data_IF_653660475117
#
_entry.id   IF_653660475117
#
_cell.length_a   1.000
_cell.length_b   1.000
_cell.length_c   1.000
_cell.angle_alpha   90.00
_cell.angle_beta   90.00
_cell.angle_gamma   90.00
#
_symmetry.space_group_name_H-M   'P 1'
#
loop_
_entity.id
_entity.type
_entity.pdbx_description
1 polymer ?
#
# COMPACT_ATOMS: atom_id res chain seq x y z
N UNK A 1 0.72 -23.38 7.88
CA UNK A 1 0.70 -23.35 6.40
C UNK A 1 0.34 -21.63 6.74
N UNK A 2 1.07 -20.66 6.40
CA UNK A 2 1.04 -19.60 5.99
C UNK A 2 0.11 -19.34 4.60
N UNK A 3 -1.61 -18.83 4.64
CA UNK A 3 -1.85 -18.31 3.92
C UNK A 3 -1.55 -17.54 2.92
N UNK A 4 -0.37 -17.95 2.13
CA UNK A 4 0.06 -16.78 1.27
C UNK A 4 -1.37 -16.15 0.16
N UNK A 5 -1.82 -15.44 0.28
CA UNK A 5 -2.79 -14.60 -0.03
C UNK A 5 -2.34 -14.12 -1.47
N UNK A 6 -3.07 -14.66 -2.86
CA UNK A 6 -2.92 -14.11 -3.90
C UNK A 6 -2.98 -12.33 -3.81
N UNK A 7 -2.05 -11.67 -3.31
CA UNK A 7 -2.11 -10.35 -3.35
C UNK A 7 -1.90 -10.00 -4.82
N UNK A 8 -2.59 -9.59 -5.50
CA UNK A 8 -2.77 -9.57 -6.97
C UNK A 8 -1.43 -8.32 -7.05
N UNK A 9 -0.66 -8.22 -8.44
CA UNK A 9 0.31 -8.30 -8.55
C UNK A 9 0.77 -6.67 -8.55
N UNK A 10 -0.37 -5.81 -8.49
CA UNK A 10 -0.50 -4.52 -8.57
C UNK A 10 -0.60 -4.07 -7.09
N UNK A 11 -0.90 -5.40 -6.16
CA UNK A 11 -1.02 -4.84 -4.54
C UNK A 11 0.43 -4.56 -4.23
N UNK A 12 1.72 -5.50 -4.69
CA UNK A 12 3.04 -5.79 -4.49
C UNK A 12 3.40 -4.55 -5.31
N UNK A 13 3.38 -3.99 -6.74
CA UNK A 13 3.86 -2.98 -7.03
C UNK A 13 2.94 -1.89 -6.20
N UNK A 14 2.41 -1.64 -5.90
CA UNK A 14 1.70 -0.49 -4.99
C UNK A 14 2.56 0.22 -3.66
N UNK A 15 2.92 -1.51 -3.23
CA UNK A 15 3.53 -1.98 -1.75
C UNK A 15 4.84 -1.05 -2.33
N UNK A 16 5.99 -1.21 -3.44
CA UNK A 16 7.02 -0.99 -3.74
C UNK A 16 6.78 0.07 -3.84
N UNK A 17 6.04 0.75 -4.68
CA UNK A 17 5.85 2.23 -4.67
C UNK A 17 5.86 3.10 -3.71
N UNK A 18 4.77 2.51 -2.89
CA UNK A 18 4.47 3.17 -1.83
C UNK A 18 6.18 3.64 -0.98
N UNK A 19 6.36 2.63 -0.70
CA UNK A 19 8.19 2.31 0.01
C UNK A 19 8.94 2.92 -0.90
N UNK A 20 8.80 3.33 -2.04
CA UNK A 20 9.86 4.26 -2.68
C UNK A 20 10.10 5.77 -2.29
N UNK A 21 7.95 5.96 -2.39
CA UNK A 21 8.08 7.38 -2.12
C UNK A 21 8.06 7.45 -0.40
N UNK A 22 8.24 6.73 0.40
CA UNK A 22 8.15 7.18 1.49
C UNK A 22 9.95 7.45 1.91
N UNK A 23 10.71 6.93 1.20
CA UNK A 23 12.28 7.41 1.04
C UNK A 23 12.32 8.45 0.21
N UNK A 24 11.76 8.54 -0.41
CA UNK A 24 11.99 10.02 -1.63
C UNK A 24 11.55 11.37 -0.42
N UNK A 25 10.69 10.99 0.30
CA UNK A 25 9.83 12.34 0.76
C UNK A 25 9.16 11.59 2.64
N UNK A 26 9.88 11.19 3.25
CA UNK A 26 9.66 10.83 4.20
C UNK A 26 8.44 11.71 5.34
N UNK A 27 8.30 13.31 4.44
CA UNK A 27 7.37 14.34 4.97
C UNK A 27 5.84 14.09 4.80
N UNK A 28 6.13 13.25 3.18
CA UNK A 28 4.25 12.65 2.74
C UNK A 28 3.44 11.59 3.71
N UNK A 29 2.58 11.88 3.80
CA UNK A 29 1.37 11.59 4.74
C UNK A 29 1.25 10.28 3.99
N UNK A 30 1.65 9.22 4.61
CA UNK A 30 1.09 7.59 4.44
C UNK A 30 -0.44 7.36 3.93
N UNK A 31 -1.53 7.81 4.20
CA UNK A 31 -2.45 7.93 3.54
C UNK A 31 -2.61 8.49 2.07
N UNK A 32 -1.92 9.32 2.36
CA UNK A 32 -1.77 9.82 0.68
C UNK A 32 -1.47 9.31 -0.01
N UNK A 33 -0.12 8.67 -0.10
CA UNK A 33 0.26 7.73 -1.10
C UNK A 33 -0.44 6.32 -1.47
N UNK A 34 -0.68 6.21 -0.43
CA UNK A 34 -1.95 5.07 -0.10
C UNK A 34 -3.15 4.97 -1.49
N UNK A 35 -3.78 6.33 -0.97
CA UNK A 35 -4.66 6.70 -2.38
C UNK A 35 -4.13 6.72 -3.12
N UNK A 36 -3.23 7.50 -3.76
CA UNK A 36 -2.17 7.46 -4.82
C UNK A 36 -2.17 6.43 -5.64
N UNK A 37 -1.71 5.25 -4.79
CA UNK A 37 -0.98 3.85 -5.39
C UNK A 37 -2.40 3.19 -5.41
N UNK A 38 -3.64 3.29 -4.88
CA UNK A 38 -4.90 2.81 -4.77
C UNK A 38 -5.70 3.04 -6.25
N UNK A 39 -5.71 4.40 -7.00
CA UNK A 39 -5.84 4.66 -7.80
C UNK A 39 -4.89 4.36 -9.15
N UNK A 40 -3.87 4.35 -8.91
CA UNK A 40 -2.25 4.15 -9.69
C UNK A 40 -2.42 2.99 -10.54
N UNK A 41 -2.59 1.89 -9.47
CA UNK A 41 -2.47 0.75 -9.35
C UNK A 41 -3.98 0.43 -9.66
N UNK A 42 -5.09 0.65 -9.83
CA UNK A 42 -6.36 0.17 -10.15
C UNK A 42 -6.94 -0.47 -8.43
N UNK A 43 -6.18 -0.57 -7.96
CA UNK A 43 -6.60 -1.49 -6.47
C UNK A 43 -7.68 -1.44 -6.15
N UNK A 44 -8.62 -3.06 -5.91
CA UNK A 44 -10.08 -3.13 -5.37
C UNK A 44 -10.24 -2.53 -3.70
N UNK A 45 -11.01 -2.19 -3.69
CA UNK A 45 -11.68 -1.65 -1.96
C UNK A 45 -10.80 -2.89 -1.45
N UNK A 46 -10.80 -3.80 -1.51
CA UNK A 46 -10.46 -5.17 -0.88
C UNK A 46 -9.11 -4.73 -0.66
N UNK A 47 -8.54 -4.20 -1.32
CA UNK A 47 -6.59 -4.30 -1.70
C UNK A 47 -6.35 -2.92 -0.90
N UNK A 48 -7.03 -2.01 -1.30
CA UNK A 48 -6.70 -0.65 -0.24
C UNK A 48 -6.93 -0.51 1.14
N UNK A 49 -8.03 -1.49 1.58
CA UNK A 49 -8.33 -1.41 3.22
C UNK A 49 -7.60 -2.53 3.50
N UNK A 50 -6.75 -3.42 2.91
CA UNK A 50 -5.56 -4.42 3.36
C UNK A 50 -4.36 -3.55 3.29
N UNK A 51 -4.17 -2.93 2.28
CA UNK A 51 -2.93 -1.39 2.07
C UNK A 51 -3.44 -0.38 3.47
N UNK A 52 -4.27 -0.20 3.35
CA UNK A 52 -4.32 0.98 4.76
C UNK A 52 -4.46 0.36 6.10
N UNK A 53 -5.23 -0.93 6.53
CA UNK A 53 -4.21 -1.52 7.50
C UNK A 53 -2.94 -1.55 7.27
N UNK A 54 -2.56 -2.38 6.82
CA UNK A 54 -0.76 -2.79 7.14
C UNK A 54 -0.15 -1.74 7.37
N UNK A 55 -0.25 -0.46 6.50
CA UNK A 55 0.70 0.98 7.10
C UNK A 55 -0.27 1.60 7.95
N UNK A 56 -1.37 1.39 8.56
CA UNK A 56 -1.98 2.04 9.94
C UNK A 56 -1.45 0.78 10.74
N UNK A 57 -0.98 -0.49 11.15
CA UNK A 57 -0.28 -1.01 12.04
C UNK A 57 0.58 -1.16 12.39
N UNK A 58 0.95 -0.40 11.21
CA UNK A 58 2.92 -0.25 11.22
C UNK A 58 3.47 0.98 11.83
N UNK A 59 2.46 2.04 12.25
CA UNK A 59 2.86 3.20 12.57
C UNK A 59 2.38 3.50 14.06
N UNK A 60 1.99 2.32 14.56
CA UNK A 60 1.70 2.67 16.59
C UNK A 60 3.25 1.79 16.80
#
# INVERSE_FOLDING_TARGET
MTTIMPQSELTRKAIAWISEQLEEAPDRQMPKLLEEAAVRFNLCPKDCEFLSRFYKEKQD
#
